data_IF_857785795622
#
_entry.id   IF_857785795622
#
_cell.length_a   1.000
_cell.length_b   1.000
_cell.length_c   1.000
_cell.angle_alpha   90.00
_cell.angle_beta   90.00
_cell.angle_gamma   90.00
#
_symmetry.space_group_name_H-M   'P 1'
#
loop_
_entity.id
_entity.type
_entity.pdbx_description
1 polymer ?
#
# COMPACT_ATOMS: atom_id res chain seq x y z
N UNK A 1 -13.55 -22.67 22.88
CA UNK A 1 -13.29 -23.56 21.63
C UNK A 1 -11.90 -22.63 21.49
N UNK A 2 -10.33 -23.70 21.55
CA UNK A 2 -9.51 -22.94 21.54
C UNK A 2 -9.62 -22.74 20.04
N UNK A 3 -8.53 -21.39 19.69
CA UNK A 3 -8.36 -20.96 18.32
C UNK A 3 -7.39 -21.64 17.89
N UNK A 4 -7.06 -22.64 16.51
CA UNK A 4 -6.12 -23.00 16.27
C UNK A 4 -4.94 -22.13 16.08
N UNK A 5 -3.56 -22.98 16.14
CA UNK A 5 -2.27 -21.91 16.04
C UNK A 5 -2.51 -20.87 14.94
N UNK A 6 -2.96 -21.55 14.04
CA UNK A 6 -3.07 -20.56 12.71
C UNK A 6 -3.45 -19.50 12.59
N UNK A 7 -4.89 -19.70 13.33
CA UNK A 7 -5.76 -18.59 13.34
C UNK A 7 -5.10 -17.13 14.14
N UNK A 8 -4.47 -18.00 15.59
CA UNK A 8 -3.46 -16.79 16.34
C UNK A 8 -2.25 -16.37 15.10
N UNK A 9 -1.90 -16.75 14.42
CA UNK A 9 -0.45 -16.32 13.96
C UNK A 9 -1.36 -15.06 12.52
N UNK A 10 -2.69 -15.76 12.11
CA UNK A 10 -3.07 -14.39 10.87
C UNK A 10 -3.82 -13.54 11.46
N UNK A 11 -4.03 -13.45 13.22
CA UNK A 11 -4.50 -12.24 13.88
C UNK A 11 -3.23 -11.09 14.01
N UNK A 12 -2.07 -12.03 14.37
CA UNK A 12 -0.81 -11.35 14.77
C UNK A 12 -0.53 -10.66 13.47
N UNK A 13 -0.87 -11.14 12.18
CA UNK A 13 -0.05 -11.04 11.37
C UNK A 13 -0.74 -9.64 9.97
N UNK A 14 -2.36 -9.50 10.77
CA UNK A 14 -3.15 -9.20 10.49
C UNK A 14 -3.53 -7.75 11.05
N UNK A 15 -3.43 -8.04 12.05
CA UNK A 15 -4.46 -7.35 13.56
C UNK A 15 -3.87 -5.67 13.71
N UNK A 16 -2.46 -4.81 13.08
CA UNK A 16 -1.98 -3.65 12.80
C UNK A 16 -2.13 -3.08 11.83
N UNK A 17 -3.25 -3.84 10.80
CA UNK A 17 -3.40 -3.06 9.30
C UNK A 17 -4.63 -2.46 9.51
N UNK A 18 -4.15 -1.35 8.67
CA UNK A 18 -5.62 -0.17 8.37
C UNK A 18 -6.20 -0.53 7.19
N UNK A 19 -7.77 -0.26 7.11
CA UNK A 19 -8.54 0.32 6.26
C UNK A 19 -8.36 0.85 5.58
N UNK A 20 -7.99 1.82 5.70
CA UNK A 20 -7.32 3.29 5.05
C UNK A 20 -6.41 3.85 5.92
N UNK A 21 -5.69 4.86 5.04
CA UNK A 21 -5.01 6.02 5.42
C UNK A 21 -4.55 7.46 5.24
N UNK A 22 -4.24 8.51 5.56
CA UNK A 22 -4.45 9.33 4.40
C UNK A 22 -2.85 10.31 4.98
N UNK A 23 -2.50 10.54 3.33
CA UNK A 23 -1.36 10.77 3.45
C UNK A 23 -1.04 13.14 3.00
N UNK A 24 -0.78 13.65 3.93
CA UNK A 24 -0.01 14.63 3.53
C UNK A 24 0.80 15.18 2.10
N UNK A 25 0.23 15.58 1.41
CA UNK A 25 1.09 15.91 0.22
C UNK A 25 1.09 17.74 -0.03
N UNK A 26 2.30 17.70 0.35
CA UNK A 26 2.70 19.80 0.37
C UNK A 26 1.19 20.72 1.14
N UNK A 27 0.51 20.04 2.20
CA UNK A 27 -0.68 20.65 2.71
C UNK A 27 -1.75 20.25 2.32
N UNK A 28 -1.97 19.24 1.25
CA UNK A 28 -3.01 18.56 0.82
C UNK A 28 -3.21 17.25 1.17
N UNK A 29 -4.07 16.61 1.43
CA UNK A 29 -4.34 15.66 2.22
C UNK A 29 -5.46 14.56 1.15
N UNK A 30 -4.70 13.36 1.27
CA UNK A 30 -5.20 12.16 -0.22
C UNK A 30 -5.40 10.96 0.87
N UNK A 31 -6.54 9.83 1.32
CA UNK A 31 -7.13 9.10 1.25
C UNK A 31 -6.89 8.13 0.46
N UNK A 32 -6.08 7.15 0.88
CA UNK A 32 -6.09 5.71 0.53
C UNK A 32 -7.24 4.49 1.01
N UNK A 33 -7.26 3.33 0.33
CA UNK A 33 -8.27 2.66 0.84
C UNK A 33 -7.55 0.66 0.18
N UNK A 34 -7.15 0.17 1.88
CA UNK A 34 -6.02 -0.36 1.13
C UNK A 34 -6.92 -1.74 0.00
N UNK A 35 -5.74 -1.80 -0.61
CA UNK A 35 -6.14 -3.13 -1.70
C UNK A 35 -5.25 -4.18 -2.26
N UNK A 36 -5.66 -5.06 -1.08
CA UNK A 36 -4.25 -6.54 -1.18
C UNK A 36 -3.52 -6.52 -2.71
N UNK A 37 -5.06 -6.73 -3.70
CA UNK A 37 -4.48 -6.93 -4.98
C UNK A 37 -4.21 -5.89 -5.46
N UNK A 38 -4.22 -4.35 -5.76
CA UNK A 38 -3.47 -3.61 -6.34
C UNK A 38 -2.21 -3.91 -5.73
N UNK A 39 -1.90 -3.89 -4.75
CA UNK A 39 -0.36 -4.08 -4.03
C UNK A 39 0.38 -5.39 -5.03
N UNK A 40 -0.59 -6.35 -4.87
CA UNK A 40 0.54 -7.52 -5.39
C UNK A 40 0.76 -6.84 -6.81
N UNK A 41 -0.42 -6.85 -7.65
CA UNK A 41 -0.01 -6.04 -8.96
C UNK A 41 0.74 -5.14 -9.34
N UNK A 42 1.23 -4.23 -8.31
CA UNK A 42 2.12 -3.04 -8.46
C UNK A 42 3.92 -3.91 -8.54
N UNK A 43 3.80 -4.78 -7.08
CA UNK A 43 4.89 -5.91 -7.16
C UNK A 43 5.43 -6.73 -8.93
N UNK A 44 4.12 -7.01 -9.27
CA UNK A 44 4.54 -7.87 -10.03
C UNK A 44 4.57 -6.85 -11.73
N UNK A 45 4.20 -5.69 -11.48
CA UNK A 45 4.55 -4.84 -12.76
C UNK A 45 5.78 -4.13 -12.82
N UNK A 46 6.38 -4.23 -11.53
CA UNK A 46 7.42 -3.97 -10.50
C UNK A 46 8.53 -4.12 -11.35
N UNK A 47 8.74 -6.04 -11.24
CA UNK A 47 9.54 -6.52 -11.90
C UNK A 47 9.84 -6.70 -13.40
N UNK A 48 9.30 -6.13 -14.09
CA UNK A 48 8.62 -6.00 -15.67
C UNK A 48 9.74 -4.97 -16.51
N UNK A 49 10.71 -4.70 -15.75
CA UNK A 49 11.69 -3.41 -15.62
C UNK A 49 10.95 -2.01 -16.11
N UNK A 50 9.71 -2.07 -15.82
CA UNK A 50 8.83 -0.62 -15.78
C UNK A 50 9.09 -0.10 -13.87
N UNK A 51 10.00 0.65 -13.76
CA UNK A 51 10.27 1.11 -12.27
C UNK A 51 9.35 2.20 -11.51
N UNK A 52 8.53 2.86 -12.77
CA UNK A 52 8.01 3.75 -12.00
C UNK A 52 6.22 4.21 -12.46
N UNK A 53 5.98 3.66 -13.56
CA UNK A 53 4.62 3.05 -14.01
C UNK A 53 3.45 2.36 -12.74
N UNK A 54 3.96 1.45 -12.21
CA UNK A 54 3.58 0.39 -11.38
C UNK A 54 3.26 1.41 -10.09
N UNK A 55 3.85 2.14 -9.61
CA UNK A 55 3.50 3.40 -8.51
C UNK A 55 2.29 3.77 -8.46
N UNK A 56 2.35 4.73 -9.97
CA UNK A 56 1.16 5.64 -10.09
C UNK A 56 -0.10 4.42 -10.38
N UNK A 57 -0.12 3.49 -11.12
CA UNK A 57 -1.18 2.58 -11.39
C UNK A 57 -2.04 2.31 -9.89
N UNK A 58 -0.78 1.80 -8.90
CA UNK A 58 -1.25 1.41 -8.01
C UNK A 58 -1.74 2.69 -6.69
N UNK A 59 -1.44 3.79 -7.15
CA UNK A 59 -1.82 4.87 -5.94
C UNK A 59 -3.09 5.26 -6.78
N UNK A 60 -3.41 5.16 -8.11
CA UNK A 60 -4.78 5.71 -8.86
C UNK A 60 -5.61 4.55 -8.01
N UNK A 61 -5.23 3.55 -8.09
CA UNK A 61 -6.05 2.27 -7.88
C UNK A 61 -7.00 2.28 -6.63
N UNK A 62 -5.95 2.52 -5.61
CA UNK A 62 -6.52 3.30 -4.35
C UNK A 62 -7.14 4.36 -3.60
N UNK A 63 -7.03 5.20 -4.07
CA UNK A 63 -7.40 6.82 -3.68
C UNK A 63 -8.43 6.48 -3.93
N UNK A 64 -9.27 7.22 -2.50
CA UNK A 64 -10.71 7.17 -3.00
C UNK A 64 -11.06 8.13 -4.02
N UNK A 65 -12.60 7.86 -4.52
CA UNK A 65 -12.84 8.40 -6.25
C UNK A 65 -12.62 9.86 -6.00
N UNK A 66 -13.50 10.47 -5.40
CA UNK A 66 -13.45 12.35 -5.05
C UNK A 66 -11.92 12.44 -5.25
N UNK A 67 -10.64 12.02 -4.65
CA UNK A 67 -9.60 12.93 -5.31
C UNK A 67 -8.38 12.30 -6.34
N UNK A 68 -9.33 11.17 -7.10
CA UNK A 68 -8.55 10.57 -8.05
C UNK A 68 -8.33 11.85 -9.58
N UNK A 69 -8.75 12.17 -9.68
CA UNK A 69 -8.66 13.09 -10.66
C UNK A 69 -7.55 13.94 -10.19
N UNK A 70 -8.04 14.66 -8.49
CA UNK A 70 -6.98 15.77 -8.29
C UNK A 70 -5.12 15.04 -7.74
N UNK A 71 -5.60 13.66 -7.68
CA UNK A 71 -4.27 12.65 -7.72
C UNK A 71 -3.49 12.23 -9.31
N UNK A 72 -4.40 12.92 -9.99
CA UNK A 72 -3.92 12.61 -11.55
C UNK A 72 -3.09 13.57 -11.83
N UNK A 73 -3.35 14.78 -12.02
CA UNK A 73 -2.40 15.97 -12.07
C UNK A 73 -1.21 15.70 -11.78
N UNK A 74 -0.74 15.87 -10.22
CA UNK A 74 0.12 15.83 -9.65
C UNK A 74 1.14 14.49 -9.60
N UNK A 75 0.63 13.29 -9.88
CA UNK A 75 1.14 11.97 -9.69
C UNK A 75 1.99 11.62 -10.12
N UNK A 76 2.09 12.53 -11.70
CA UNK A 76 3.74 12.80 -12.78
C UNK A 76 4.68 13.67 -12.57
N UNK A 77 4.37 14.53 -10.96
CA UNK A 77 5.80 15.15 -10.47
C UNK A 77 7.12 13.76 -10.03
N UNK A 78 8.24 14.19 -10.51
CA UNK A 78 9.28 12.90 -10.52
C UNK A 78 9.46 12.62 -8.90
N UNK A 79 9.70 11.48 -8.77
CA UNK A 79 10.03 10.75 -7.40
C UNK A 79 8.38 10.82 -6.54
N UNK A 80 7.24 11.37 -7.00
CA UNK A 80 6.39 12.00 -6.03
C UNK A 80 5.78 10.73 -5.33
N UNK A 81 5.05 9.82 -6.79
CA UNK A 81 4.51 8.32 -6.53
C UNK A 81 5.27 7.18 -5.88
N UNK A 82 6.86 7.17 -6.04
CA UNK A 82 7.18 6.15 -4.96
C UNK A 82 7.01 6.93 -3.05
N UNK A 83 7.47 7.81 -3.46
CA UNK A 83 7.46 8.52 -2.14
C UNK A 83 5.54 8.19 -1.31
N UNK A 84 4.71 8.73 -2.02
CA UNK A 84 3.29 8.44 -1.36
C UNK A 84 3.20 7.05 -0.95
N UNK A 85 3.44 6.48 -2.56
CA UNK A 85 3.55 4.63 -2.08
C UNK A 85 3.94 4.17 -0.74
N UNK A 86 5.43 4.49 -0.45
CA UNK A 86 6.12 4.21 0.86
C UNK A 86 5.37 4.68 1.98
N UNK A 87 4.95 5.97 2.10
CA UNK A 87 4.07 6.08 2.97
C UNK A 87 2.88 5.26 3.35
N UNK A 88 2.33 5.33 1.91
CA UNK A 88 0.72 4.25 2.16
C UNK A 88 0.66 2.61 2.68
N UNK A 89 2.05 2.11 2.38
CA UNK A 89 2.82 0.90 2.84
C UNK A 89 3.45 0.74 3.86
N UNK A 90 4.07 1.77 4.59
CA UNK A 90 3.85 1.93 6.22
C UNK A 90 2.66 1.54 6.83
N UNK A 91 1.51 1.61 6.05
CA UNK A 91 0.50 1.03 7.27
C UNK A 91 -0.26 -0.01 6.83
N UNK A 92 0.02 -0.18 5.33
CA UNK A 92 -1.01 -1.84 4.80
C UNK A 92 0.04 -2.56 4.36
N UNK A 93 1.04 -2.30 4.48
CA UNK A 93 2.06 -4.24 4.58
C UNK A 93 2.47 -4.51 5.98
N UNK A 94 2.32 -5.18 6.15
CA UNK A 94 2.72 -5.60 7.29
C UNK A 94 3.99 -6.15 7.68
N UNK A 95 5.23 -5.58 8.27
CA UNK A 95 6.45 -6.33 8.70
C UNK A 95 6.36 -7.36 9.28
N UNK A 96 7.15 -8.61 8.54
CA UNK A 96 6.86 -9.76 8.99
C UNK A 96 8.19 -10.13 9.30
N UNK A 97 8.63 -10.58 10.77
CA UNK A 97 9.83 -11.42 10.99
C UNK A 97 9.86 -12.86 10.96
N UNK A 98 10.73 -13.58 9.72
CA UNK A 98 10.64 -15.21 9.72
C UNK A 98 12.15 -15.68 9.42
N UNK A 99 12.53 -16.87 10.83
CA UNK A 99 13.49 -17.27 10.95
C UNK A 99 12.89 -18.79 10.90
N UNK A 100 14.33 -18.82 10.63
CA UNK A 100 14.43 -20.84 10.64
C UNK A 100 15.49 -20.96 11.97
N UNK A 101 14.70 -22.31 12.36
CA UNK A 101 15.01 -22.94 13.59
C UNK A 101 15.56 -24.07 13.21
N UNK A 102 16.78 -24.62 13.74
CA UNK A 102 17.18 -26.29 14.37
C UNK A 102 17.43 -26.56 15.54
#
# INVERSE_FOLDING_TARGET
MEKKQAQTLLEKLTGNLKDSVTVNVAGVDFTFVRNNSAYDQMINDYESNNKVTPFKDYLLAIVVREQREDLLEIINVPGLAMQVAAKVNEVFVPQIDVSVKN
#
